data_IF_619634348474
#
_entry.id   IF_619634348474
#
_cell.length_a   1.000
_cell.length_b   1.000
_cell.length_c   1.000
_cell.angle_alpha   90.00
_cell.angle_beta   90.00
_cell.angle_gamma   90.00
#
_symmetry.space_group_name_H-M   'P 1'
#
loop_
_entity.id
_entity.type
_entity.pdbx_description
1 polymer ?
#
# COMPACT_ATOMS: atom_id res chain seq x y z
N UNK A 1 10.25 6.33 -41.73
CA UNK A 1 11.69 5.78 -40.62
C UNK A 1 11.26 6.61 -39.26
N UNK A 2 10.62 5.68 -38.11
CA UNK A 2 10.44 6.28 -37.05
C UNK A 2 11.74 6.18 -36.09
N UNK A 3 12.17 6.82 -34.77
CA UNK A 3 13.40 6.69 -34.16
C UNK A 3 13.51 5.11 -33.16
N UNK A 4 14.51 4.79 -33.42
CA UNK A 4 14.97 3.43 -32.92
C UNK A 4 13.80 3.28 -31.37
N UNK A 5 13.55 2.25 -31.34
CA UNK A 5 12.99 1.45 -30.18
C UNK A 5 13.98 1.57 -29.00
N UNK A 6 13.00 1.58 -28.17
CA UNK A 6 13.51 1.51 -26.43
C UNK A 6 13.08 0.28 -25.77
N UNK A 7 13.73 -0.58 -25.70
CA UNK A 7 13.51 -1.98 -24.89
C UNK A 7 13.90 -1.63 -23.28
N UNK A 8 13.05 -2.26 -22.68
CA UNK A 8 13.32 -2.51 -21.20
C UNK A 8 13.00 -3.76 -20.74
N UNK A 9 13.80 -4.34 -20.01
CA UNK A 9 13.77 -5.68 -19.47
C UNK A 9 14.47 -5.79 -18.01
N UNK A 10 13.49 -6.70 -17.53
CA UNK A 10 14.17 -7.02 -15.73
C UNK A 10 14.72 -8.11 -15.89
N UNK A 11 15.76 -8.46 -15.35
CA UNK A 11 16.68 -9.23 -14.57
C UNK A 11 15.35 -10.67 -14.36
N UNK A 12 15.89 -11.71 -13.57
CA UNK A 12 14.55 -12.89 -13.12
C UNK A 12 14.25 -12.35 -12.02
N UNK A 13 12.85 -12.03 -12.05
CA UNK A 13 12.00 -11.63 -10.27
C UNK A 13 11.73 -13.15 -10.07
N UNK A 14 12.45 -13.09 -8.80
CA UNK A 14 11.86 -14.30 -7.99
C UNK A 14 10.83 -14.13 -6.51
N UNK A 15 9.77 -14.93 -7.13
CA UNK A 15 8.79 -14.74 -6.27
C UNK A 15 8.86 -15.19 -5.34
N UNK A 16 9.22 -15.32 -3.84
CA UNK A 16 9.84 -15.02 -2.22
C UNK A 16 10.49 -14.05 -2.30
N UNK A 17 11.58 -13.46 -3.33
CA UNK A 17 12.55 -12.29 -2.93
C UNK A 17 12.24 -10.77 -3.23
N UNK A 18 11.03 -11.16 -4.65
CA UNK A 18 10.65 -9.57 -5.13
C UNK A 18 9.06 -9.48 -4.60
N UNK A 19 8.30 -10.49 -4.59
CA UNK A 19 7.14 -10.47 -4.39
C UNK A 19 6.38 -10.82 -3.34
N UNK A 20 7.21 -11.34 -2.43
CA UNK A 20 7.05 -11.79 -1.09
C UNK A 20 6.30 -12.60 -0.75
N UNK A 21 6.27 -13.93 -1.72
CA UNK A 21 5.52 -14.69 -1.38
C UNK A 21 6.38 -16.41 -0.94
N UNK A 22 6.65 -16.13 -0.14
CA UNK A 22 7.21 -16.72 1.42
C UNK A 22 7.37 -18.43 1.22
N UNK A 23 7.70 -19.09 -0.14
CA UNK A 23 8.09 -20.17 -0.37
C UNK A 23 9.32 -20.72 -0.30
N UNK A 24 9.89 -22.06 0.24
CA UNK A 24 11.16 -22.74 0.00
C UNK A 24 11.41 -22.77 -1.61
N UNK A 25 12.70 -23.01 -2.00
CA UNK A 25 12.96 -22.85 -3.53
C UNK A 25 12.07 -23.59 -4.58
N UNK A 26 11.86 -24.79 -4.52
CA UNK A 26 11.41 -25.86 -5.11
C UNK A 26 9.86 -25.52 -5.53
N UNK A 27 9.20 -24.24 -4.40
CA UNK A 27 8.15 -23.77 -4.70
C UNK A 27 8.29 -22.61 -4.83
N UNK A 28 8.68 -21.94 -5.57
CA UNK A 28 9.50 -20.45 -6.25
C UNK A 28 9.06 -20.42 -7.35
N UNK A 29 8.70 -19.52 -8.18
CA UNK A 29 8.39 -19.16 -9.68
C UNK A 29 9.67 -17.88 -10.01
N UNK A 30 10.18 -18.30 -11.45
CA UNK A 30 10.50 -16.62 -11.83
C UNK A 30 9.97 -16.26 -12.74
N UNK A 31 10.17 -15.07 -12.77
CA UNK A 31 9.56 -14.05 -13.66
C UNK A 31 10.09 -12.89 -14.75
N UNK A 32 9.90 -12.65 -15.68
CA UNK A 32 10.79 -12.00 -16.41
C UNK A 32 9.69 -11.39 -17.58
N UNK A 33 9.93 -9.81 -17.34
CA UNK A 33 9.12 -8.96 -18.46
C UNK A 33 10.11 -8.09 -18.98
N UNK A 34 9.92 -8.42 -20.07
CA UNK A 34 10.18 -7.25 -21.42
C UNK A 34 9.07 -6.21 -22.01
N UNK A 35 9.73 -4.91 -22.49
CA UNK A 35 8.92 -4.29 -22.75
C UNK A 35 9.74 -3.13 -23.86
N UNK A 36 8.85 -3.55 -24.98
CA UNK A 36 9.77 -2.36 -26.06
C UNK A 36 8.62 -1.20 -26.80
N UNK A 37 9.57 0.20 -26.57
CA UNK A 37 8.32 1.27 -27.26
C UNK A 37 8.91 1.95 -28.39
N UNK A 38 8.22 2.92 -29.06
CA UNK A 38 8.80 3.20 -30.05
C UNK A 38 7.84 4.49 -30.50
N UNK A 39 8.19 5.37 -30.36
CA UNK A 39 7.73 6.64 -30.84
C UNK A 39 6.94 6.30 -32.55
N UNK A 40 5.66 6.72 -32.64
CA UNK A 40 5.21 6.32 -34.40
C UNK A 40 5.40 7.79 -35.25
N UNK A 41 5.58 7.29 -36.39
CA UNK A 41 4.96 8.49 -37.02
C UNK A 41 3.98 8.90 -37.50
N UNK A 42 3.31 10.30 -37.29
CA UNK A 42 2.51 11.07 -37.37
C UNK A 42 1.96 11.42 -39.41
N UNK A 43 2.79 10.71 -40.23
CA UNK A 43 3.03 11.56 -41.41
C UNK A 43 1.72 10.37 -42.42
N UNK A 44 1.81 11.47 -43.82
CA UNK A 44 0.73 11.14 -44.53
C UNK A 44 0.29 9.35 -44.70
N UNK A 45 -0.73 8.90 -44.03
CA UNK A 45 -0.97 7.07 -44.48
C UNK A 45 -1.55 6.81 -42.76
N UNK A 46 -0.94 7.57 -41.85
CA UNK A 46 -1.33 7.22 -40.18
C UNK A 46 -2.58 8.70 -39.63
N UNK A 47 -2.60 9.75 -40.30
CA UNK A 47 -3.22 10.95 -40.15
C UNK A 47 -3.76 11.96 -40.91
N UNK A 48 -4.97 12.46 -40.88
CA UNK A 48 -5.72 13.09 -41.66
C UNK A 48 -6.24 14.34 -41.64
N UNK A 49 -6.75 15.40 -42.04
CA UNK A 49 -7.91 16.44 -41.09
C UNK A 49 -8.82 16.25 -42.14
N UNK A 50 -9.71 16.61 -40.95
CA UNK A 50 -11.14 16.26 -41.63
C UNK A 50 -11.50 17.39 -42.36
N UNK A 51 -12.09 17.35 -43.17
CA UNK A 51 -12.86 18.18 -43.97
C UNK A 51 -13.78 17.73 -44.94
N UNK A 52 -15.11 18.84 -45.57
CA UNK A 52 -16.13 18.84 -46.21
C UNK A 52 -17.23 18.48 -45.54
N UNK A 53 -18.08 16.98 -46.15
CA UNK A 53 -19.37 16.63 -45.57
C UNK A 53 -18.86 15.85 -44.52
N UNK A 54 -17.63 15.60 -44.08
CA UNK A 54 -17.49 14.72 -42.54
C UNK A 54 -17.56 15.92 -41.73
N UNK A 55 -17.12 17.19 -41.58
CA UNK A 55 -17.04 17.91 -40.78
C UNK A 55 -18.05 18.73 -40.48
N UNK A 56 -19.06 18.36 -41.22
CA UNK A 56 -20.48 18.93 -41.14
C UNK A 56 -21.37 17.96 -40.20
N UNK A 57 -21.01 16.74 -40.28
CA UNK A 57 -21.62 15.92 -39.57
C UNK A 57 -20.56 15.60 -38.08
N UNK A 58 -19.81 16.32 -38.20
CA UNK A 58 -18.87 16.37 -36.29
C UNK A 58 -19.30 17.59 -35.87
N UNK A 59 -20.09 18.81 -36.57
CA UNK A 59 -20.49 19.99 -36.36
C UNK A 59 -19.37 20.81 -36.11
N UNK A 60 -18.05 20.46 -36.60
CA UNK A 60 -16.81 21.67 -36.87
C UNK A 60 -16.58 21.67 -38.44
N UNK A 61 -16.06 23.14 -38.13
CA UNK A 61 -14.88 23.92 -39.61
C UNK A 61 -13.69 22.52 -40.32
N UNK A 62 -13.87 22.88 -41.49
CA UNK A 62 -12.69 22.04 -41.91
C UNK A 62 -11.42 22.27 -41.74
N UNK A 63 -10.41 21.50 -41.64
CA UNK A 63 -9.12 21.21 -40.64
C UNK A 63 -9.11 21.64 -39.43
N UNK A 64 -10.29 21.45 -38.83
CA UNK A 64 -10.11 21.78 -37.31
C UNK A 64 -9.66 20.70 -36.44
N UNK A 65 -10.02 19.36 -37.51
CA UNK A 65 -10.28 17.97 -36.54
C UNK A 65 -9.20 17.50 -37.48
N UNK A 66 -8.19 16.48 -36.49
CA UNK A 66 -7.48 15.41 -37.02
C UNK A 66 -7.85 14.06 -36.50
N UNK A 67 -8.03 13.01 -37.64
CA UNK A 67 -8.27 11.89 -37.26
C UNK A 67 -6.68 11.20 -37.37
N UNK A 68 -6.57 10.11 -36.51
CA UNK A 68 -5.67 9.07 -36.24
C UNK A 68 -6.00 7.83 -36.83
N UNK A 69 -5.06 7.07 -37.42
CA UNK A 69 -5.27 5.72 -38.00
C UNK A 69 -4.84 4.65 -37.92
N UNK A 70 -4.16 4.46 -36.68
CA UNK A 70 -3.26 3.45 -35.82
C UNK A 70 -3.93 2.34 -35.96
N UNK A 71 -5.22 2.13 -36.57
CA UNK A 71 -6.25 0.88 -36.13
C UNK A 71 -7.61 1.27 -35.70
N UNK A 72 -8.50 0.26 -36.05
CA UNK A 72 -10.06 0.54 -36.13
C UNK A 72 -10.05 0.67 -34.35
N UNK A 73 -11.56 1.08 -33.69
CA UNK A 73 -11.72 1.09 -32.59
C UNK A 73 -13.30 1.14 -32.85
N UNK A 74 -13.71 -0.17 -31.76
CA UNK A 74 -15.02 -0.55 -32.17
C UNK A 74 -15.32 -0.55 -33.96
N UNK A 75 -16.46 0.53 -34.18
CA UNK A 75 -17.24 0.04 -35.51
C UNK A 75 -16.31 1.58 -36.12
N UNK A 76 -15.51 2.32 -35.68
CA UNK A 76 -14.77 3.26 -36.18
C UNK A 76 -13.34 3.01 -37.08
N UNK A 77 -13.74 3.62 -38.57
CA UNK A 77 -12.42 3.19 -39.13
C UNK A 77 -11.20 3.77 -39.09
N UNK A 78 -11.05 4.41 -37.93
CA UNK A 78 -9.66 5.19 -37.14
C UNK A 78 -9.98 5.12 -35.45
N UNK A 79 -8.92 5.58 -35.48
CA UNK A 79 -7.99 5.36 -33.64
C UNK A 79 -8.54 6.51 -33.16
N UNK A 80 -8.36 7.67 -33.17
CA UNK A 80 -8.20 8.80 -32.20
C UNK A 80 -8.63 9.90 -33.22
N UNK A 81 -9.42 11.04 -32.56
CA UNK A 81 -10.07 12.09 -33.29
C UNK A 81 -9.12 13.23 -32.34
N UNK A 82 -8.56 14.24 -32.73
CA UNK A 82 -8.08 15.45 -31.77
C UNK A 82 -8.34 16.77 -32.77
N UNK A 83 -8.83 17.86 -31.75
CA UNK A 83 -9.58 18.84 -32.12
C UNK A 83 -8.34 19.79 -31.99
N UNK A 84 -7.78 20.43 -33.17
CA UNK A 84 -6.45 21.57 -33.36
C UNK A 84 -6.27 22.78 -32.28
N UNK A 85 -7.82 23.24 -32.15
CA UNK A 85 -8.07 24.00 -30.66
C UNK A 85 -7.55 23.66 -29.33
N UNK A 86 -6.87 22.73 -29.18
CA UNK A 86 -6.13 21.97 -27.93
C UNK A 86 -4.64 22.84 -27.70
N UNK A 87 -4.59 23.60 -28.97
CA UNK A 87 -3.41 24.55 -28.87
C UNK A 87 -3.80 25.77 -28.22
N UNK A 88 -4.95 26.23 -28.67
CA UNK A 88 -5.55 27.69 -28.14
C UNK A 88 -6.58 27.77 -26.78
N UNK A 89 -7.03 26.52 -26.34
CA UNK A 89 -7.90 26.51 -25.17
C UNK A 89 -6.93 26.59 -23.82
N UNK A 90 -5.61 26.76 -23.65
CA UNK A 90 -5.06 27.08 -22.48
C UNK A 90 -4.92 25.61 -21.35
N UNK A 91 -4.70 24.39 -22.21
CA UNK A 91 -4.88 23.38 -21.62
C UNK A 91 -3.17 22.91 -21.56
N UNK A 92 -2.61 22.53 -20.73
CA UNK A 92 -1.71 21.45 -20.53
C UNK A 92 -1.73 19.89 -21.26
N UNK A 93 -0.78 19.23 -20.71
CA UNK A 93 -0.89 17.90 -21.57
C UNK A 93 -1.79 17.44 -21.70
N UNK A 94 -2.16 16.35 -22.38
CA UNK A 94 -3.46 15.45 -22.76
C UNK A 94 -2.84 14.02 -22.91
N UNK A 95 -3.27 13.25 -22.72
CA UNK A 95 -2.95 11.80 -23.18
C UNK A 95 -4.25 10.49 -23.10
N UNK A 96 -4.16 9.93 -24.36
CA UNK A 96 -4.93 8.89 -24.61
C UNK A 96 -4.16 7.89 -24.04
N UNK A 97 -4.54 6.52 -23.72
CA UNK A 97 -4.48 5.52 -24.22
C UNK A 97 -5.15 4.09 -24.36
N UNK A 98 -5.11 3.25 -25.18
CA UNK A 98 -5.68 1.73 -25.81
C UNK A 98 -4.75 1.19 -25.77
N UNK A 99 -5.51 -0.20 -25.66
CA UNK A 99 -4.33 -1.22 -26.00
C UNK A 99 -5.30 -2.49 -26.89
N UNK A 100 -4.31 -3.34 -27.33
CA UNK A 100 -4.99 -4.75 -27.92
C UNK A 100 -4.02 -5.83 -26.90
N UNK A 101 -4.63 -7.00 -26.46
CA UNK A 101 -3.82 -8.20 -25.73
C UNK A 101 -3.91 -9.58 -26.80
N UNK A 102 -2.91 -10.09 -26.91
CA UNK A 102 -2.25 -11.06 -27.57
C UNK A 102 -3.15 -12.28 -27.28
N UNK A 103 -3.79 -12.62 -28.91
CA UNK A 103 -5.01 -13.89 -28.37
C UNK A 103 -6.17 -13.45 -27.96
N UNK A 104 -6.56 -12.14 -27.79
CA UNK A 104 -7.33 -12.20 -27.69
C UNK A 104 -8.52 -10.56 -28.34
N UNK A 105 -9.53 -11.61 -29.55
CA UNK A 105 -10.28 -10.42 -30.06
C UNK A 105 -10.92 -9.72 -29.28
N UNK A 106 -11.42 -9.83 -28.50
CA UNK A 106 -12.50 -9.30 -27.48
C UNK A 106 -12.11 -7.52 -27.33
N UNK A 107 -11.12 -7.03 -27.37
CA UNK A 107 -10.33 -5.92 -27.21
C UNK A 107 -10.96 -4.37 -28.50
N UNK A 108 -11.57 -3.65 -27.51
CA UNK A 108 -12.57 -2.58 -28.29
C UNK A 108 -11.22 -1.74 -29.29
N UNK A 109 -10.16 -1.96 -29.41
CA UNK A 109 -8.97 -1.56 -30.76
C UNK A 109 -8.07 -2.80 -31.50
N UNK A 110 -8.74 -2.94 -33.12
CA UNK A 110 -7.69 -3.62 -33.70
C UNK A 110 -6.88 -2.87 -34.15
N UNK A 111 -5.69 -3.39 -34.19
CA UNK A 111 -4.37 -2.20 -33.94
C UNK A 111 -3.89 -2.72 -35.59
N UNK A 112 -3.40 -1.21 -36.61
CA UNK A 112 -3.22 -1.70 -37.85
C UNK A 112 -2.08 -2.64 -38.31
N UNK A 113 -1.45 -2.87 -39.61
CA UNK A 113 -1.32 -3.99 -39.52
C UNK A 113 0.13 -4.33 -39.22
N UNK A 114 0.74 -2.56 -39.47
CA UNK A 114 2.08 -2.54 -38.75
C UNK A 114 2.34 -2.71 -37.45
N UNK A 115 0.93 -2.53 -36.40
CA UNK A 115 1.25 -2.72 -34.98
C UNK A 115 0.23 -3.81 -34.56
N UNK A 116 0.49 -4.90 -35.25
CA UNK A 116 0.05 -6.05 -34.94
C UNK A 116 0.73 -7.07 -35.21
N UNK A 117 1.22 -7.64 -33.77
CA UNK A 117 2.57 -8.16 -33.28
C UNK A 117 2.06 -9.47 -32.42
N UNK A 118 2.26 -10.60 -33.11
CA UNK A 118 2.11 -11.91 -32.87
C UNK A 118 2.59 -12.12 -31.31
N UNK A 119 1.89 -12.50 -30.53
CA UNK A 119 2.03 -12.72 -29.19
C UNK A 119 2.98 -11.53 -28.44
N UNK A 120 2.53 -10.66 -28.58
CA UNK A 120 2.93 -9.35 -27.65
C UNK A 120 1.19 -8.44 -27.18
N UNK A 121 1.27 -7.83 -25.82
CA UNK A 121 0.18 -7.08 -25.58
C UNK A 121 0.98 -5.49 -25.60
N UNK A 122 -0.07 -4.87 -27.12
CA UNK A 122 0.19 -3.64 -27.14
C UNK A 122 -0.35 -2.56 -26.50
N UNK A 123 -0.05 -1.75 -26.01
CA UNK A 123 -0.48 0.09 -25.84
C UNK A 123 -0.06 0.46 -26.68
N UNK A 124 -1.13 2.00 -27.31
CA UNK A 124 -1.00 2.71 -27.93
C UNK A 124 -1.29 3.81 -27.17
N UNK A 125 0.22 4.78 -27.00
CA UNK A 125 -0.41 6.02 -25.80
C UNK A 125 -0.24 7.25 -27.13
N UNK A 126 -1.58 8.92 -27.18
CA UNK A 126 -1.42 9.46 -27.80
C UNK A 126 -1.00 10.91 -26.67
N UNK A 127 0.26 11.39 -26.96
CA UNK A 127 0.36 12.90 -25.92
C UNK A 127 0.24 13.94 -27.03
N UNK A 128 -0.68 14.84 -26.14
CA UNK A 128 -0.88 16.10 -26.68
C UNK A 128 -0.51 16.94 -26.24
N UNK A 129 0.67 18.53 -26.60
CA UNK A 129 0.97 19.05 -25.62
C UNK A 129 -0.03 19.96 -25.94
N UNK A 130 -0.81 20.40 -26.20
CA UNK A 130 -1.86 21.44 -26.23
C UNK A 130 -1.48 22.72 -26.52
N UNK A 131 -1.17 23.51 -25.45
CA UNK A 131 -1.19 25.12 -25.33
C UNK A 131 0.07 25.26 -24.69
N UNK A 132 0.66 24.21 -24.30
CA UNK A 132 2.29 23.85 -23.84
C UNK A 132 2.92 24.68 -24.69
N UNK A 133 4.32 25.46 -24.13
CA UNK A 133 4.87 26.33 -24.92
C UNK A 133 6.54 26.10 -24.10
N UNK A 134 7.60 25.72 -25.01
CA UNK A 134 9.11 25.46 -24.06
C UNK A 134 9.76 26.53 -24.63
N UNK A 135 10.80 26.86 -23.04
CA UNK A 135 11.91 28.14 -23.03
C UNK A 135 12.89 27.88 -23.84
N UNK A 136 13.11 26.93 -24.65
CA UNK A 136 14.21 26.41 -25.47
C UNK A 136 13.84 24.93 -26.32
N UNK A 137 14.29 24.97 -27.23
CA UNK A 137 14.05 24.60 -28.37
C UNK A 137 14.63 22.52 -27.56
N UNK A 138 13.79 21.62 -28.25
CA UNK A 138 13.77 20.25 -27.78
C UNK A 138 14.04 19.22 -29.21
N UNK A 139 14.57 18.55 -29.15
CA UNK A 139 14.72 17.72 -30.19
C UNK A 139 14.12 16.10 -29.96
N UNK A 140 13.71 15.99 -28.89
CA UNK A 140 13.03 15.06 -28.86
C UNK A 140 11.46 14.36 -29.33
N UNK A 141 11.33 13.09 -29.88
CA UNK A 141 10.76 12.44 -30.79
C UNK A 141 9.26 12.43 -30.26
N UNK A 142 8.85 12.80 -29.45
CA UNK A 142 7.63 13.17 -28.42
C UNK A 142 7.33 14.42 -28.02
N UNK A 143 7.85 14.72 -27.29
CA UNK A 143 8.27 15.99 -27.06
C UNK A 143 8.86 17.27 -27.80
N UNK A 144 9.29 16.99 -29.32
CA UNK A 144 9.98 18.14 -29.78
C UNK A 144 8.88 19.45 -29.77
N UNK A 145 10.12 20.70 -30.33
CA UNK A 145 9.49 21.50 -29.93
C UNK A 145 10.56 22.71 -30.45
N UNK A 146 10.13 22.96 -32.01
CA UNK A 146 11.46 23.73 -32.81
C UNK A 146 10.82 24.92 -33.30
N UNK A 147 9.14 25.18 -33.26
CA UNK A 147 8.67 25.97 -34.27
C UNK A 147 9.02 27.20 -33.47
N UNK A 148 9.67 28.19 -33.73
CA UNK A 148 9.81 29.43 -32.81
C UNK A 148 8.98 30.56 -32.68
N UNK A 149 8.32 31.08 -31.47
CA UNK A 149 7.57 32.23 -31.44
C UNK A 149 7.93 33.47 -30.82
N UNK A 150 7.85 34.66 -31.27
CA UNK A 150 8.77 35.83 -30.31
C UNK A 150 7.55 36.58 -29.67
N UNK A 151 7.74 36.51 -28.26
CA UNK A 151 6.55 37.43 -27.63
C UNK A 151 7.02 38.93 -28.00
N UNK A 152 5.95 39.34 -26.89
CA UNK A 152 6.04 41.00 -27.23
C UNK A 152 7.15 41.46 -26.35
N UNK A 153 7.96 40.79 -25.82
CA UNK A 153 9.00 41.20 -25.01
C UNK A 153 10.23 41.11 -25.25
N UNK A 154 10.00 40.34 -26.59
CA UNK A 154 11.15 40.00 -27.29
C UNK A 154 11.77 38.97 -26.89
N UNK A 155 11.28 38.16 -26.30
CA UNK A 155 11.92 36.53 -26.19
C UNK A 155 11.13 35.75 -27.17
N UNK A 156 12.23 34.93 -27.65
CA UNK A 156 11.54 34.04 -28.37
C UNK A 156 11.22 32.29 -27.10
N UNK A 157 10.41 31.52 -27.62
CA UNK A 157 10.23 30.48 -26.79
C UNK A 157 9.27 29.54 -28.33
N UNK A 158 9.63 28.43 -28.09
CA UNK A 158 9.25 27.07 -29.07
C UNK A 158 7.98 26.52 -28.87
N UNK A 159 6.84 26.54 -30.17
CA UNK A 159 5.53 25.65 -30.26
C UNK A 159 6.07 24.61 -30.14
N UNK A 160 5.93 23.04 -29.73
CA UNK A 160 5.64 21.47 -30.16
C UNK A 160 5.18 21.56 -31.42
N UNK A 161 5.89 20.34 -32.47
CA UNK A 161 6.41 20.21 -33.26
C UNK A 161 5.03 19.46 -34.50
N UNK A 162 4.17 19.19 -33.40
CA UNK A 162 3.01 18.05 -33.38
C UNK A 162 1.73 18.23 -32.75
N UNK A 163 0.55 18.09 -33.23
CA UNK A 163 -0.85 18.12 -32.17
C UNK A 163 -0.48 17.20 -31.61
N UNK A 164 -0.58 15.63 -31.84
CA UNK A 164 -0.39 14.88 -31.08
C UNK A 164 0.91 13.73 -31.31
N UNK A 165 1.39 13.15 -30.28
CA UNK A 165 2.77 12.17 -30.49
C UNK A 165 2.78 11.40 -30.26
N UNK A 166 2.09 10.53 -31.06
CA UNK A 166 2.02 8.83 -30.68
C UNK A 166 3.39 8.01 -30.34
N UNK A 167 2.70 6.94 -29.40
CA UNK A 167 4.08 6.13 -29.10
C UNK A 167 3.21 4.83 -28.69
N UNK A 168 3.96 3.68 -29.27
CA UNK A 168 3.46 2.12 -29.05
C UNK A 168 4.07 1.35 -28.45
N UNK A 169 3.81 0.93 -27.29
CA UNK A 169 4.81 -0.48 -26.75
C UNK A 169 4.08 -1.66 -26.69
N UNK A 170 5.25 -2.78 -26.64
CA UNK A 170 4.86 -3.66 -27.06
C UNK A 170 5.45 -5.02 -25.65
N UNK A 171 4.26 -5.29 -24.97
CA UNK A 171 4.77 -6.07 -23.63
C UNK A 171 5.07 -7.75 -24.24
N UNK A 172 6.16 -8.03 -23.35
CA UNK A 172 6.34 -9.43 -23.43
C UNK A 172 6.75 -9.90 -21.99
N UNK A 173 5.88 -11.32 -21.73
CA UNK A 173 6.00 -12.07 -20.23
C UNK A 173 6.81 -13.59 -20.32
N UNK A 174 7.31 -14.20 -19.29
CA UNK A 174 7.95 -15.07 -19.20
C UNK A 174 7.74 -15.85 -17.86
N UNK A 175 7.30 -16.91 -17.54
CA UNK A 175 7.54 -18.03 -16.72
C UNK A 175 8.64 -19.13 -16.49
N UNK A 176 9.36 -19.01 -15.37
CA UNK A 176 9.97 -20.05 -15.46
C UNK A 176 9.97 -21.00 -14.22
N UNK A 177 10.02 -22.03 -14.35
CA UNK A 177 10.17 -23.02 -12.51
C UNK A 177 11.94 -23.20 -12.75
N UNK A 178 11.93 -22.75 -11.96
CA UNK A 178 13.70 -23.23 -11.58
C UNK A 178 14.17 -23.99 -10.57
N UNK A 179 12.97 -25.59 -10.68
CA UNK A 179 13.40 -26.67 -10.37
C UNK A 179 14.17 -27.77 -11.58
N UNK A 180 13.83 -27.34 -12.99
CA UNK A 180 13.79 -27.82 -14.11
C UNK A 180 14.59 -26.72 -15.30
N UNK A 181 14.62 -25.92 -15.04
CA UNK A 181 15.16 -24.37 -15.28
C UNK A 181 14.58 -24.07 -16.84
N UNK A 182 13.10 -24.80 -17.08
CA UNK A 182 12.48 -24.72 -18.40
C UNK A 182 11.21 -23.38 -18.17
N UNK A 183 11.23 -22.92 -19.16
CA UNK A 183 10.06 -21.87 -19.11
C UNK A 183 9.32 -21.63 -20.44
N UNK A 184 8.12 -20.76 -19.97
CA UNK A 184 7.35 -20.34 -21.29
C UNK A 184 8.33 -19.85 -22.08
N UNK A 185 7.73 -19.40 -23.68
CA UNK A 185 8.33 -19.00 -24.48
C UNK A 185 7.54 -16.91 -24.46
N UNK A 186 8.58 -16.10 -24.63
CA UNK A 186 7.92 -15.06 -24.17
C UNK A 186 6.64 -14.13 -25.07
N UNK A 187 5.36 -14.29 -24.31
CA UNK A 187 3.85 -13.96 -24.79
C UNK A 187 3.52 -12.51 -24.00
N UNK A 188 2.31 -12.62 -24.67
CA UNK A 188 1.46 -11.22 -24.02
C UNK A 188 1.31 -12.04 -22.34
N UNK A 189 1.00 -11.49 -21.74
CA UNK A 189 0.08 -11.75 -20.40
C UNK A 189 -0.68 -13.13 -20.26
N UNK A 190 -1.97 -12.44 -21.01
CA UNK A 190 -2.99 -13.87 -21.14
C UNK A 190 -2.68 -15.03 -21.72
N UNK A 191 -1.63 -14.89 -22.71
CA UNK A 191 -1.26 -16.45 -23.00
C UNK A 191 -0.22 -16.78 -21.97
N UNK A 192 0.86 -16.11 -21.69
CA UNK A 192 1.79 -16.71 -20.95
C UNK A 192 1.32 -17.34 -19.25
N UNK A 193 -0.31 -17.10 -18.96
CA UNK A 193 -0.24 -17.50 -17.95
C UNK A 193 -1.38 -18.77 -18.10
N UNK A 194 -1.85 -18.93 -20.02
CA UNK A 194 -2.72 -20.14 -20.11
C UNK A 194 -1.43 -21.05 -20.43
N UNK A 195 -0.26 -20.23 -20.99
CA UNK A 195 0.55 -21.57 -21.16
C UNK A 195 1.70 -22.43 -20.23
N UNK A 196 1.74 -21.73 -19.27
CA UNK A 196 2.40 -22.09 -17.87
C UNK A 196 1.18 -22.19 -17.03
N UNK A 197 0.12 -22.59 -16.85
CA UNK A 197 -0.80 -23.68 -16.68
C UNK A 197 -1.06 -24.57 -17.63
N UNK A 198 -0.41 -24.94 -18.75
CA UNK A 198 0.27 -26.24 -19.68
C UNK A 198 0.85 -27.19 -19.21
N UNK A 199 1.26 -27.97 -19.59
CA UNK A 199 2.30 -29.31 -18.88
C UNK A 199 3.48 -28.88 -18.98
N UNK A 200 3.82 -27.87 -20.19
CA UNK A 200 5.17 -27.67 -20.98
C UNK A 200 6.42 -27.29 -19.99
N UNK A 201 5.64 -26.96 -18.97
CA UNK A 201 6.98 -26.26 -17.88
C UNK A 201 7.26 -27.25 -16.46
N UNK A 202 5.72 -27.74 -16.22
CA UNK A 202 5.81 -28.62 -15.52
C UNK A 202 5.80 -28.48 -14.04
N UNK A 203 4.97 -27.16 -13.57
CA UNK A 203 4.95 -26.44 -12.54
C UNK A 203 4.45 -27.49 -11.31
N UNK A 204 4.42 -27.56 -10.16
CA UNK A 204 3.95 -28.25 -9.03
C UNK A 204 2.71 -27.20 -8.38
N UNK A 205 1.89 -27.83 -7.70
CA UNK A 205 0.40 -27.14 -7.29
C UNK A 205 0.87 -25.56 -6.76
N UNK A 206 2.16 -25.44 -5.84
CA UNK A 206 2.15 -24.46 -5.41
C UNK A 206 2.93 -23.20 -6.28
N UNK A 207 3.48 -23.60 -7.20
CA UNK A 207 3.92 -22.99 -7.95
C UNK A 207 2.85 -21.98 -9.10
N UNK A 208 1.86 -23.49 -9.44
CA UNK A 208 0.69 -23.22 -10.61
C UNK A 208 -0.37 -22.15 -9.77
N UNK A 209 -0.39 -22.00 -8.03
CA UNK A 209 -1.09 -21.01 -7.61
C UNK A 209 -0.43 -19.81 -7.42
N UNK A 210 1.16 -19.74 -7.39
CA UNK A 210 1.89 -18.43 -7.54
C UNK A 210 0.99 -17.97 -9.08
N UNK A 211 1.27 -18.78 -10.01
CA UNK A 211 1.33 -18.07 -11.28
C UNK A 211 -0.06 -17.34 -11.56
N UNK A 212 -1.11 -18.30 -11.26
CA UNK A 212 -2.35 -17.86 -11.09
C UNK A 212 -2.95 -16.57 -10.47
N UNK A 213 -1.82 -16.04 -9.06
CA UNK A 213 -2.23 -14.96 -8.39
C UNK A 213 -1.38 -14.21 -9.04
N UNK A 214 -0.46 -14.39 -9.51
CA UNK A 214 0.58 -13.28 -10.84
C UNK A 214 -0.26 -13.00 -11.83
N UNK A 215 -1.73 -13.98 -12.10
CA UNK A 215 -2.35 -13.77 -13.80
C UNK A 215 -3.38 -12.25 -13.28
N UNK A 216 -3.40 -12.20 -11.90
CA UNK A 216 -4.39 -10.74 -12.07
C UNK A 216 -3.60 -10.13 -11.94
N UNK A 217 -2.64 -9.84 -11.89
CA UNK A 217 -1.25 -8.07 -12.39
C UNK A 217 -1.65 -8.29 -14.42
N UNK A 218 -1.61 -9.77 -14.79
CA UNK A 218 -0.93 -10.08 -15.77
C UNK A 218 -2.64 -9.31 -16.61
N UNK A 219 -4.02 -9.90 -16.54
CA UNK A 219 -4.77 -9.15 -17.19
C UNK A 219 -5.03 -7.70 -16.86
N UNK A 220 -4.20 -6.76 -16.01
CA UNK A 220 -3.93 -5.26 -15.85
C UNK A 220 -2.67 -5.15 -16.39
N UNK A 221 -1.65 -5.68 -16.76
CA UNK A 221 -0.40 -5.48 -17.14
C UNK A 221 0.55 -3.87 -17.93
N UNK A 222 -0.71 -4.04 -18.87
CA UNK A 222 -0.31 -3.22 -19.96
C UNK A 222 -0.49 -1.94 -19.58
N UNK A 223 0.80 -0.93 -20.43
CA UNK A 223 0.65 0.67 -19.71
C UNK A 223 -0.98 1.16 -19.73
N UNK A 224 -1.63 0.70 -21.00
CA UNK A 224 -2.84 1.37 -21.11
C UNK A 224 -3.55 1.77 -19.14
N UNK A 225 -2.99 0.59 -18.14
CA UNK A 225 -4.35 0.76 -16.83
C UNK A 225 -2.93 1.40 -16.03
N UNK A 226 -2.40 1.75 -15.99
CA UNK A 226 -1.46 2.67 -15.47
C UNK A 226 -2.12 4.37 -15.86
N UNK A 227 -2.15 4.36 -17.29
CA UNK A 227 -2.06 6.07 -17.69
C UNK A 227 -3.78 6.28 -17.57
N UNK A 228 -4.65 5.04 -17.87
CA UNK A 228 -5.98 5.49 -18.14
C UNK A 228 -6.92 6.41 -16.76
N UNK A 229 -6.40 6.01 -15.40
CA UNK A 229 -7.01 6.85 -14.28
C UNK A 229 -5.77 8.39 -13.76
N UNK A 230 -4.79 8.16 -14.30
CA UNK A 230 -3.68 9.32 -14.08
C UNK A 230 -3.78 10.17 -15.04
N UNK A 231 -4.22 9.89 -16.17
CA UNK A 231 -4.37 10.48 -17.43
C UNK A 231 -2.89 11.20 -17.60
N UNK A 232 -2.49 12.80 -17.67
CA UNK A 232 -1.33 13.27 -18.03
C UNK A 232 -0.41 13.17 -16.94
N UNK A 233 -1.20 13.19 -15.05
CA UNK A 233 0.08 13.13 -14.13
C UNK A 233 0.80 12.06 -14.22
N UNK A 234 1.34 11.20 -15.12
CA UNK A 234 2.40 10.45 -14.72
C UNK A 234 3.60 10.49 -15.79
N UNK A 235 3.29 11.83 -16.92
CA UNK A 235 4.50 12.40 -17.26
C UNK A 235 5.45 12.93 -16.57
N UNK A 236 6.27 12.66 -16.22
CA UNK A 236 7.49 13.66 -15.48
C UNK A 236 7.20 14.79 -16.90
N UNK A 237 7.32 14.98 -17.64
CA UNK A 237 7.33 16.27 -18.44
C UNK A 237 6.38 17.08 -17.58
N UNK A 238 5.22 16.77 -17.14
CA UNK A 238 3.88 17.62 -16.76
C UNK A 238 4.78 18.43 -15.33
N UNK A 239 5.91 17.65 -14.63
CA UNK A 239 5.91 18.10 -13.43
C UNK A 239 6.95 19.52 -13.55
N UNK A 240 7.94 19.63 -14.62
CA UNK A 240 8.48 20.68 -15.22
C UNK A 240 7.84 21.73 -15.84
N UNK A 241 5.80 21.58 -15.93
CA UNK A 241 5.34 22.20 -16.58
C UNK A 241 5.04 23.89 -15.50
N UNK A 242 5.08 24.77 -15.77
CA UNK A 242 4.37 25.90 -14.82
C UNK A 242 3.93 27.33 -15.73
N UNK A 243 2.43 27.62 -15.41
CA UNK A 243 1.65 28.25 -16.78
C UNK A 243 1.93 28.12 -18.14
N UNK A 244 1.66 26.97 -18.10
CA UNK A 244 1.91 26.07 -19.69
C UNK A 244 3.18 26.30 -20.12
N UNK A 245 4.10 27.20 -19.70
CA UNK A 245 5.71 26.93 -19.91
C UNK A 245 6.18 25.84 -19.57
N UNK A 246 7.09 25.33 -20.05
CA UNK A 246 7.84 23.89 -20.52
C UNK A 246 9.12 24.45 -19.91
N UNK A 247 9.72 24.10 -18.73
CA UNK A 247 10.99 23.75 -18.49
C UNK A 247 12.02 23.43 -19.38
N UNK A 248 13.38 23.44 -19.63
CA UNK A 248 14.09 22.65 -20.62
C UNK A 248 13.85 20.82 -20.17
N UNK A 249 13.74 20.39 -21.14
CA UNK A 249 13.50 18.94 -21.45
C UNK A 249 15.01 17.86 -22.31
N UNK A 250 15.34 17.16 -21.44
CA UNK A 250 16.14 15.95 -22.15
C UNK A 250 15.74 15.64 -23.55
N UNK A 251 16.70 15.20 -24.59
CA UNK A 251 16.22 15.07 -25.73
C UNK A 251 15.56 13.74 -26.15
N UNK A 252 15.94 12.78 -24.85
CA UNK A 252 15.32 11.65 -24.83
C UNK A 252 14.57 11.51 -23.42
N UNK A 253 13.28 12.40 -23.35
CA UNK A 253 12.32 12.45 -22.38
C UNK A 253 11.62 11.33 -22.73
N UNK A 254 11.15 11.33 -23.56
CA UNK A 254 9.65 10.31 -24.13
C UNK A 254 10.74 8.23 -23.59
N UNK A 255 12.11 8.47 -23.49
CA UNK A 255 12.87 7.45 -22.93
C UNK A 255 12.60 7.05 -21.47
N UNK A 256 12.99 8.33 -20.96
CA UNK A 256 12.40 8.46 -19.29
C UNK A 256 10.95 8.17 -18.74
N UNK A 257 10.03 8.97 -19.49
CA UNK A 257 8.57 8.41 -19.80
C UNK A 257 8.46 6.82 -19.69
N UNK A 258 8.92 6.63 -20.65
CA UNK A 258 8.37 5.01 -21.00
C UNK A 258 9.49 4.12 -19.53
N UNK A 259 10.61 4.63 -19.21
CA UNK A 259 11.08 4.00 -18.14
C UNK A 259 10.64 4.08 -16.29
N UNK A 260 9.43 5.36 -16.58
CA UNK A 260 9.14 5.38 -15.17
C UNK A 260 7.85 4.54 -15.40
N UNK A 261 7.23 4.73 -16.56
CA UNK A 261 5.85 3.57 -16.69
C UNK A 261 6.48 2.34 -16.53
N UNK A 262 7.54 1.66 -17.21
CA UNK A 262 7.92 0.21 -16.75
C UNK A 262 8.41 0.62 -15.00
N UNK A 263 8.79 0.83 -14.52
CA UNK A 263 9.02 0.80 -12.93
C UNK A 263 7.63 1.06 -11.84
N UNK A 264 6.77 1.80 -12.48
CA UNK A 264 5.90 2.13 -12.34
C UNK A 264 4.99 0.49 -12.28
N UNK A 265 5.01 0.18 -13.37
CA UNK A 265 4.46 -1.34 -13.55
C UNK A 265 4.97 -2.49 -12.88
N UNK A 266 6.06 -2.37 -12.29
CA UNK A 266 6.67 -3.63 -11.40
C UNK A 266 6.41 -3.00 -9.77
N UNK A 267 6.29 -1.81 -9.90
CA UNK A 267 5.75 -1.50 -8.21
C UNK A 267 4.58 -1.82 -7.94
N UNK A 268 3.15 -1.60 -9.05
CA UNK A 268 2.02 -1.85 -9.47
C UNK A 268 2.30 -3.75 -9.67
N UNK A 269 3.18 -4.51 -9.65
CA UNK A 269 3.03 -5.86 -9.48
C UNK A 269 3.62 -5.93 -7.73
N UNK A 270 4.21 -5.51 -7.45
CA UNK A 270 4.33 -5.80 -6.02
C UNK A 270 3.83 -5.58 -4.77
N UNK A 271 2.28 -4.30 -5.43
CA UNK A 271 1.43 -3.90 -4.49
C UNK A 271 -0.08 -5.32 -4.69
N UNK A 272 0.15 -5.84 -6.02
CA UNK A 272 -0.85 -6.85 -6.33
C UNK A 272 -0.86 -7.49 -5.66
N UNK A 273 0.13 -8.40 -5.38
CA UNK A 273 0.71 -9.29 -4.97
C UNK A 273 0.36 -8.98 -3.33
N UNK A 274 1.06 -8.25 -2.71
CA UNK A 274 -0.01 -7.62 -1.34
C UNK A 274 -1.40 -7.52 -1.16
N UNK A 275 -2.19 -7.04 -2.20
CA UNK A 275 -3.72 -7.03 -2.28
C UNK A 275 -4.27 -8.36 -2.40
N UNK A 276 -3.91 -9.57 -2.90
CA UNK A 276 -4.41 -10.58 -2.78
C UNK A 276 -4.24 -11.21 -0.74
N UNK A 277 -3.34 -10.66 -0.42
CA UNK A 277 -3.92 -11.12 1.07
C UNK A 277 -4.68 -10.04 2.03
N UNK A 278 -4.35 -8.65 1.68
CA UNK A 278 -5.41 -7.41 2.81
C UNK A 278 -6.62 -7.51 2.07
N UNK A 279 -7.04 -7.97 0.62
CA UNK A 279 -8.41 -7.80 0.12
C UNK A 279 -7.74 -6.45 -0.67
N UNK A 280 -8.53 -6.45 -1.86
CA UNK A 280 -9.00 -4.79 -2.11
C UNK A 280 -9.31 -3.69 -1.37
N UNK A 281 -8.53 -2.35 -1.22
CA UNK A 281 -8.92 -1.43 -0.40
C UNK A 281 -10.51 -1.15 -0.46
N UNK A 282 -11.15 -1.08 -1.79
CA UNK A 282 -12.84 -1.08 -2.26
C UNK A 282 -13.24 -2.01 -2.57
N UNK A 283 -14.10 -3.21 -1.81
CA UNK A 283 -14.72 -4.27 -1.85
C UNK A 283 -16.11 -3.53 -2.43
N UNK A 284 -16.61 -4.35 -3.14
CA UNK A 284 -17.47 -4.50 -3.79
C UNK A 284 -18.63 -5.66 -3.49
N UNK A 285 -19.79 -5.43 -2.59
CA UNK A 285 -20.00 -6.77 -1.99
C UNK A 285 -20.88 -7.60 -2.80
N UNK A 286 -20.79 -8.90 -2.39
CA UNK A 286 -21.02 -9.76 -2.91
C UNK A 286 -20.08 -10.30 -4.24
N UNK A 287 -18.72 -9.56 -4.38
CA UNK A 287 -17.90 -10.12 -5.32
C UNK A 287 -16.64 -10.72 -4.18
N UNK A 288 -16.97 -12.09 -4.67
CA UNK A 288 -15.57 -13.01 -3.98
C UNK A 288 -14.98 -13.60 -4.97
N UNK A 289 -13.62 -13.67 -5.16
CA UNK A 289 -12.77 -14.13 -6.33
C UNK A 289 -12.53 -15.30 -5.67
N UNK A 290 -13.10 -16.63 -5.90
CA UNK A 290 -12.78 -17.84 -5.58
C UNK A 290 -12.35 -18.29 -6.42
N UNK A 291 -10.72 -18.30 -6.99
CA UNK A 291 -10.55 -19.04 -8.27
C UNK A 291 -10.22 -20.27 -8.41
N UNK A 292 -10.14 -21.02 -7.07
CA UNK A 292 -10.49 -22.72 -6.52
C UNK A 292 -11.96 -23.22 -6.83
N UNK A 293 -13.14 -22.42 -6.60
CA UNK A 293 -14.32 -22.95 -6.73
C UNK A 293 -14.69 -23.42 -8.43
N UNK A 294 -14.04 -22.81 -9.34
CA UNK A 294 -14.65 -22.83 -10.70
C UNK A 294 -13.66 -24.42 -11.51
N UNK A 295 -14.03 -25.29 -10.96
CA UNK A 295 -13.27 -25.96 -11.05
C UNK A 295 -13.81 -27.18 -10.35
N UNK A 296 -14.87 -27.70 -11.13
CA UNK A 296 -16.06 -28.71 -10.56
C UNK A 296 -15.80 -30.18 -10.65
N UNK A 297 -14.19 -30.37 -10.36
CA UNK A 297 -13.97 -31.84 -10.56
C UNK A 297 -13.36 -32.48 -9.45
N UNK A 298 -13.49 -33.60 -8.44
CA UNK A 298 -13.07 -34.06 -7.39
C UNK A 298 -11.58 -34.83 -7.67
N UNK A 299 -10.59 -34.62 -8.56
CA UNK A 299 -9.40 -35.25 -8.42
C UNK A 299 -8.35 -34.58 -7.18
N UNK A 300 -7.25 -35.84 -6.93
CA UNK A 300 -5.99 -35.54 -6.25
C UNK A 300 -5.75 -33.96 -6.51
N UNK A 301 -5.19 -33.61 -8.06
CA UNK A 301 -4.11 -32.99 -7.99
C UNK A 301 -4.99 -31.83 -7.83
N UNK A 302 -6.62 -31.38 -7.99
CA UNK A 302 -7.09 -30.19 -7.64
C UNK A 302 -7.38 -29.79 -6.67
N UNK A 303 -7.16 -31.38 -5.64
CA UNK A 303 -7.17 -31.14 -4.36
C UNK A 303 -5.68 -30.03 -3.30
N UNK A 304 -4.87 -30.43 -3.81
CA UNK A 304 -3.75 -30.24 -4.10
C UNK A 304 -2.98 -28.96 -4.02
N UNK A 305 -3.86 -28.43 -5.22
CA UNK A 305 -3.90 -26.89 -6.11
C UNK A 305 -4.74 -26.13 -5.07
N UNK A 306 -5.95 -26.32 -4.88
CA UNK A 306 -7.10 -25.50 -3.56
C UNK A 306 -6.30 -25.73 -2.55
N UNK A 307 -5.70 -26.45 -1.99
CA UNK A 307 -5.00 -26.17 -0.38
C UNK A 307 -3.84 -25.23 -0.52
N UNK A 308 -2.66 -25.66 -1.92
CA UNK A 308 -1.86 -24.48 -2.51
C UNK A 308 -2.66 -22.90 -2.19
N UNK A 309 -3.91 -22.65 -3.00
CA UNK A 309 -4.59 -21.77 -2.98
C UNK A 309 -4.53 -21.06 -1.74
N UNK A 310 -5.26 -21.64 -0.47
CA UNK A 310 -5.61 -21.29 0.34
C UNK A 310 -4.11 -21.29 1.30
N UNK A 311 -3.15 -21.95 1.03
CA UNK A 311 -1.94 -21.68 2.16
C UNK A 311 -1.21 -20.45 1.92
N UNK A 312 -1.54 -19.50 -0.03
CA UNK A 312 -1.10 -18.88 0.05
C UNK A 312 -1.63 -17.25 0.76
N UNK A 313 -2.37 -17.29 1.23
CA UNK A 313 -3.16 -16.60 1.87
C UNK A 313 -2.00 -16.07 3.22
N UNK A 314 -1.55 -16.77 3.97
CA UNK A 314 -0.42 -17.32 5.19
C UNK A 314 0.85 -17.30 4.40
N UNK A 315 1.25 -17.06 2.98
CA UNK A 315 2.31 -16.65 2.99
C UNK A 315 2.94 -15.62 2.26
N UNK A 316 2.73 -14.76 2.66
CA UNK A 316 3.04 -13.22 2.20
C UNK A 316 3.80 -12.36 3.14
N UNK A 317 5.36 -12.20 2.73
CA UNK A 317 6.10 -11.43 3.11
C UNK A 317 5.90 -9.79 3.21
N UNK A 318 5.73 -8.81 3.97
CA UNK A 318 5.62 -7.62 4.05
C UNK A 318 7.15 -6.90 4.43
N UNK A 319 7.23 -5.64 3.90
CA UNK A 319 7.97 -4.87 4.22
C UNK A 319 7.70 -4.01 5.70
N UNK A 320 7.59 -3.93 6.61
CA UNK A 320 6.82 -3.07 7.54
C UNK A 320 7.61 -1.99 7.63
N UNK A 321 6.31 -0.98 7.22
CA UNK A 321 6.76 -0.10 6.50
C UNK A 321 7.10 1.05 8.17
N UNK A 322 6.89 1.13 9.13
CA UNK A 322 7.22 1.37 10.66
C UNK A 322 8.13 0.90 11.31
N UNK A 323 9.08 0.40 10.48
CA UNK A 323 10.41 -0.36 10.88
C UNK A 323 10.02 -1.59 11.69
N UNK A 324 10.71 -2.60 12.47
CA UNK A 324 10.74 -3.98 13.04
C UNK A 324 10.59 -3.20 14.75
N UNK A 325 9.32 -3.27 15.13
CA UNK A 325 9.80 -3.00 16.45
C UNK A 325 10.42 -4.34 17.57
N UNK A 326 11.65 -4.32 16.94
CA UNK A 326 12.23 -5.65 17.90
C UNK A 326 12.28 -5.41 19.18
N UNK A 327 11.11 -6.40 20.40
CA UNK A 327 11.20 -6.49 21.46
C UNK A 327 11.68 -7.20 22.02
N UNK A 328 12.66 -7.28 22.35
CA UNK A 328 13.44 -8.21 22.94
C UNK A 328 12.63 -9.26 24.44
N UNK A 329 12.03 -10.23 23.63
CA UNK A 329 11.85 -11.51 24.27
C UNK A 329 12.19 -11.88 25.72
N UNK A 330 13.67 -12.06 25.66
CA UNK A 330 14.65 -11.98 26.91
C UNK A 330 14.47 -10.94 28.06
N UNK A 331 14.86 -9.67 27.48
CA UNK A 331 14.19 -8.48 28.09
C UNK A 331 12.81 -8.27 29.22
N UNK A 332 12.03 -8.53 28.27
CA UNK A 332 10.19 -8.26 28.57
C UNK A 332 9.98 -9.41 29.61
N UNK A 333 10.31 -10.57 29.76
CA UNK A 333 10.48 -11.76 30.17
C UNK A 333 10.93 -11.49 31.91
N UNK A 334 12.08 -11.07 31.41
CA UNK A 334 12.65 -10.67 32.79
C UNK A 334 12.32 -9.96 33.69
N UNK A 335 11.94 -8.72 32.82
CA UNK A 335 11.09 -7.35 33.78
C UNK A 335 9.83 -7.85 34.24
N UNK A 336 9.18 -8.55 33.27
CA UNK A 336 7.70 -9.02 34.22
C UNK A 336 7.77 -10.06 35.15
N UNK A 337 8.87 -11.12 34.89
CA UNK A 337 8.95 -12.00 35.62
C UNK A 337 9.50 -11.89 37.18
N UNK A 338 10.79 -11.52 36.95
CA UNK A 338 11.56 -10.23 38.34
C UNK A 338 10.22 -9.56 38.96
N UNK A 339 9.98 -8.87 38.13
CA UNK A 339 8.74 -7.93 38.79
C UNK A 339 7.74 -8.22 39.28
N UNK A 340 7.28 -9.50 38.82
CA UNK A 340 6.05 -10.17 39.69
C UNK A 340 6.78 -11.56 40.73
N UNK A 341 7.50 -11.62 40.81
CA UNK A 341 8.77 -12.37 41.46
C UNK A 341 8.78 -11.31 43.26
N UNK A 342 9.54 -9.92 42.74
CA UNK A 342 9.60 -8.94 44.04
C UNK A 342 8.47 -8.62 44.24
N UNK A 343 7.16 -8.68 43.81
CA UNK A 343 5.76 -8.24 44.15
C UNK A 343 5.12 -9.60 45.12
N UNK A 344 5.47 -10.65 44.24
CA UNK A 344 4.80 -11.96 45.36
C UNK A 344 5.68 -11.83 46.38
N UNK A 345 7.33 -11.60 46.52
CA UNK A 345 8.30 -11.92 47.40
C UNK A 345 7.55 -10.87 48.77
N UNK A 346 7.17 -9.80 48.04
CA UNK A 346 6.96 -8.85 49.19
C UNK A 346 5.41 -8.83 49.87
N UNK A 347 4.89 -9.73 49.12
CA UNK A 347 3.33 -9.71 49.88
C UNK A 347 4.08 -11.26 51.03
N UNK A 348 4.61 -11.94 50.74
CA UNK A 348 4.81 -13.21 51.96
C UNK A 348 5.97 -12.72 52.54
N UNK A 349 6.50 -11.44 52.39
CA UNK A 349 7.21 -10.77 53.50
C UNK A 349 7.01 -10.81 55.13
N UNK A 350 5.92 -10.12 55.38
CA UNK A 350 5.14 -10.09 56.49
C UNK A 350 4.58 -11.17 56.66
N UNK A 351 4.22 -12.36 56.24
CA UNK A 351 3.64 -13.53 56.97
C UNK A 351 4.71 -14.47 56.90
N UNK A 352 6.29 -14.26 56.01
CA UNK A 352 7.26 -15.39 56.86
C UNK A 352 8.19 -14.21 57.62
N UNK A 353 8.20 -13.10 58.17
CA UNK A 353 8.67 -12.79 59.05
C UNK A 353 7.90 -12.77 60.37
N UNK A 354 6.58 -12.74 60.83
CA UNK A 354 5.86 -13.08 61.33
C UNK A 354 6.25 -14.91 62.03
N UNK A 355 6.03 -15.82 61.33
CA UNK A 355 6.26 -16.97 61.67
C UNK A 355 8.17 -17.22 61.98
N UNK A 356 8.92 -16.73 61.38
CA UNK A 356 10.26 -16.57 61.86
C UNK A 356 10.31 -15.84 63.49
N UNK A 357 9.42 -15.37 63.13
CA UNK A 357 9.61 -14.08 64.96
C UNK A 357 9.38 -15.05 65.87
N UNK A 358 7.93 -15.92 65.17
CA UNK A 358 7.09 -16.89 66.49
C UNK A 358 8.36 -17.98 66.83
N UNK A 359 8.95 -18.24 65.56
CA UNK A 359 9.96 -19.61 66.22
C UNK A 359 11.13 -19.01 66.72
N UNK A 360 11.82 -18.22 66.87
CA UNK A 360 13.12 -17.65 66.76
C UNK A 360 13.11 -16.75 67.83
N UNK A 361 12.12 -15.88 68.30
CA UNK A 361 12.13 -15.00 69.22
C UNK A 361 12.58 -13.73 68.99
N UNK A 362 13.55 -13.67 67.99
CA UNK A 362 14.40 -12.49 67.74
C UNK A 362 13.62 -11.52 67.11
N UNK A 363 13.67 -10.55 67.52
CA UNK A 363 13.30 -8.91 67.08
C UNK A 363 11.51 -8.78 67.75
N UNK A 364 11.02 -9.77 68.18
CA UNK A 364 9.71 -9.60 68.49
C UNK A 364 9.22 -7.75 69.71
N UNK A 365 10.12 -7.82 70.47
CA UNK A 365 10.21 -6.36 71.20
C UNK A 365 10.37 -5.37 70.37
N UNK A 366 11.35 -5.18 69.36
CA UNK A 366 11.36 -4.74 68.25
C UNK A 366 10.18 -3.82 67.47
N UNK A 367 9.06 -5.44 67.03
CA UNK A 367 7.62 -5.46 66.36
C UNK A 367 7.12 -4.81 66.93
N UNK A 368 6.98 -5.14 68.02
CA UNK A 368 5.79 -4.65 69.24
C UNK A 368 5.90 -2.74 69.41
N UNK A 369 7.20 -2.53 69.39
CA UNK A 369 7.73 -1.05 69.39
C UNK A 369 7.11 -0.49 68.18
N UNK A 370 7.55 -1.07 67.51
CA UNK A 370 7.19 -0.35 66.05
C UNK A 370 5.41 -0.29 65.53
N UNK A 371 4.30 -1.47 65.99
CA UNK A 371 3.23 -1.33 65.93
C UNK A 371 2.90 -0.22 67.45
N UNK A 372 3.10 -0.05 68.24
CA UNK A 372 2.71 0.74 69.21
C UNK A 372 3.28 2.59 68.63
N UNK A 373 4.16 2.59 67.73
CA UNK A 373 4.92 3.67 67.19
C UNK A 373 3.86 4.17 66.31
N UNK A 374 3.03 3.25 65.31
CA UNK A 374 2.13 2.88 63.84
C UNK A 374 1.18 4.82 65.06
N UNK A 375 0.73 5.54 63.88
CA UNK A 375 0.31 6.68 63.90
C UNK A 375 -1.08 6.62 64.58
N UNK A 376 -1.61 5.17 64.34
CA UNK A 376 -3.22 5.44 64.90
C UNK A 376 -3.00 4.95 66.48
N UNK A 377 -1.96 4.35 66.66
CA UNK A 377 -2.25 3.88 67.82
C UNK A 377 -1.28 5.31 69.00
N UNK A 378 -1.13 6.14 68.25
CA UNK A 378 -0.52 7.33 68.87
C UNK A 378 -1.18 7.88 68.93
N UNK A 379 -2.53 8.63 68.27
CA UNK A 379 -3.55 8.94 68.12
C UNK A 379 -4.08 8.08 69.04
N UNK A 380 -4.62 7.10 69.57
CA UNK A 380 -5.38 6.57 70.75
C UNK A 380 -4.40 6.69 72.00
N UNK A 381 -3.61 7.01 72.15
CA UNK A 381 -2.97 7.27 73.13
C UNK A 381 -2.98 8.48 73.52
N UNK A 382 -3.60 9.83 72.66
CA UNK A 382 -3.23 11.20 72.79
C UNK A 382 -4.82 11.09 72.89
N UNK A 383 -5.75 10.62 72.43
CA UNK A 383 -7.15 10.63 73.08
C UNK A 383 -7.57 10.22 74.49
N UNK A 384 -7.01 8.80 74.59
CA UNK A 384 -7.28 7.82 76.34
C UNK A 384 -6.66 9.43 76.86
N UNK A 385 -5.56 9.93 76.79
CA UNK A 385 -4.45 10.72 77.41
C UNK A 385 -5.83 11.95 78.08
N UNK A 386 -6.45 12.53 76.86
CA UNK A 386 -7.86 13.42 77.02
C UNK A 386 -9.09 12.97 77.40
N UNK A 387 -8.99 11.36 78.13
CA UNK A 387 -10.37 10.92 78.25
C UNK A 387 -11.50 10.79 77.09
N UNK A 388 -11.24 11.38 76.17
CA UNK A 388 -11.89 10.31 74.92
C UNK A 388 -11.76 9.30 74.39
N UNK A 389 -12.89 8.21 74.63
CA UNK A 389 -13.83 7.33 74.59
C UNK A 389 -12.96 5.96 75.45
N UNK A 390 -13.45 5.17 75.17
CA UNK A 390 -12.75 3.70 75.59
C UNK A 390 -12.25 2.55 74.93
N UNK A 391 -11.06 2.39 74.81
CA UNK A 391 -10.47 2.07 73.52
C UNK A 391 -9.89 0.47 73.33
N UNK A 392 -10.19 -0.20 72.92
CA UNK A 392 -9.72 -2.08 72.65
C UNK A 392 -8.60 -2.25 71.73
N UNK A 393 -7.95 -2.86 71.60
CA UNK A 393 -7.00 -3.38 70.60
C UNK A 393 -5.45 -2.66 71.11
N UNK A 394 -5.21 -2.40 72.15
CA UNK A 394 -3.88 -2.12 72.17
C UNK A 394 -2.66 -2.36 71.94
N UNK A 395 -2.73 -3.26 71.07
CA UNK A 395 -1.73 -4.30 70.61
C UNK A 395 -1.88 -4.78 69.08
N UNK A 396 -3.24 -3.92 68.14
CA UNK A 396 -3.41 -4.23 67.00
C UNK A 396 -3.28 -3.41 66.13
N UNK A 397 -2.85 -3.21 64.88
CA UNK A 397 -2.63 -2.34 63.90
C UNK A 397 -3.38 -1.07 64.07
N UNK A 398 -4.75 -1.74 64.11
CA UNK A 398 -6.42 -0.69 63.88
C UNK A 398 -7.12 -0.37 65.51
N UNK A 399 -6.27 0.48 66.58
CA UNK A 399 -7.11 0.44 67.48
C UNK A 399 -8.53 0.85 67.37
N UNK A 400 -9.64 0.35 68.01
CA UNK A 400 -10.97 0.76 68.13
C UNK A 400 -11.58 1.06 69.31
N UNK A 401 -12.30 2.15 68.87
CA UNK A 401 -13.44 2.08 70.64
C UNK A 401 -13.95 1.23 70.55
N UNK A 402 -14.60 0.84 71.73
CA UNK A 402 -15.88 0.26 72.09
C UNK A 402 -17.08 -0.22 71.41
N UNK A 403 -17.53 1.22 71.46
CA UNK A 403 -18.80 2.33 71.43
C UNK A 403 -18.75 2.48 69.90
N UNK A 404 -17.74 2.53 68.88
CA UNK A 404 -17.61 3.17 68.04
C UNK A 404 -17.50 4.27 67.85
N UNK A 405 -17.19 4.92 68.30
CA UNK A 405 -17.08 6.78 68.77
C UNK A 405 -16.56 7.45 67.49
N UNK A 406 -17.13 8.26 66.98
CA UNK A 406 -16.70 9.21 66.28
C UNK A 406 -16.18 10.79 66.99
N UNK A 407 -14.91 11.16 66.43
CA UNK A 407 -14.14 12.10 67.62
C UNK A 407 -14.61 13.42 66.73
N UNK A 408 -14.76 14.50 66.53
CA UNK A 408 -14.16 15.33 66.41
C UNK A 408 -13.36 16.49 66.84
N UNK A 409 -12.38 17.26 65.78
CA UNK A 409 -11.26 17.93 66.92
C UNK A 409 -11.72 19.29 66.37
N UNK A 410 -12.50 20.31 67.31
CA UNK A 410 -13.01 21.36 66.95
C UNK A 410 -11.81 22.53 67.32
N UNK A 411 -10.69 22.88 66.50
CA UNK A 411 -9.79 23.64 66.66
C UNK A 411 -10.26 25.11 66.99
N UNK A 412 -11.32 25.64 67.59
CA UNK A 412 -11.65 27.24 67.69
C UNK A 412 -12.60 27.35 68.92
N UNK A 413 -11.70 27.02 69.89
CA UNK A 413 -12.15 28.22 71.44
C UNK A 413 -10.33 28.27 71.97
N UNK A 414 -9.82 29.29 71.67
CA UNK A 414 -8.89 29.87 72.68
C UNK A 414 -9.60 30.09 74.24
N UNK A 415 -9.10 29.34 75.04
CA UNK A 415 -9.24 29.47 76.71
C UNK A 415 -9.85 28.71 77.78
N UNK A 416 -10.23 27.65 77.40
CA UNK A 416 -10.27 26.67 78.23
C UNK A 416 -9.72 25.08 77.97
N UNK A 417 -9.73 24.15 78.40
CA UNK A 417 -8.47 22.99 78.10
C UNK A 417 -9.26 22.33 77.02
N UNK A 418 -9.00 21.43 76.02
CA UNK A 418 -9.51 20.60 74.77
C UNK A 418 -10.63 19.42 75.80
N UNK A 419 -11.65 19.96 75.05
CA UNK A 419 -13.05 19.10 75.23
C UNK A 419 -13.33 18.33 74.51
N UNK A 420 -13.13 16.83 74.35
CA UNK A 420 -13.55 16.19 73.37
C UNK A 420 -14.56 15.50 73.75
N UNK A 421 -15.91 15.71 73.06
CA UNK A 421 -16.92 15.13 73.22
C UNK A 421 -17.32 13.74 72.05
N UNK A 422 -17.46 12.93 73.17
CA UNK A 422 -18.00 11.91 72.41
C UNK A 422 -19.42 11.48 71.62
N UNK A 423 -19.53 11.66 70.33
CA UNK A 423 -21.00 11.69 69.85
C UNK A 423 -21.52 9.85 69.77
N UNK A 424 -21.89 9.47 70.73
CA UNK A 424 -22.40 8.53 70.81
C UNK A 424 -23.97 8.01 69.89
N UNK A 425 -23.60 7.48 68.43
CA UNK A 425 -24.75 6.76 68.01
C UNK A 425 -25.71 6.34 68.11
N UNK A 426 -27.18 6.25 68.36
CA UNK A 426 -27.78 5.54 68.91
C UNK A 426 -28.48 4.28 67.37
N UNK A 427 -28.17 3.17 67.76
CA UNK A 427 -27.86 2.09 66.61
C UNK A 427 -29.43 1.92 66.57
N UNK A 428 -29.90 2.40 65.50
CA UNK A 428 -31.19 2.09 64.76
C UNK A 428 -30.87 0.90 63.79
N UNK A 429 -31.47 -0.57 64.41
CA UNK A 429 -31.35 -1.58 64.20
C UNK A 429 -32.78 -1.58 62.62
N UNK A 430 -31.60 -2.24 61.75
CA UNK A 430 -32.46 -2.99 60.53
C UNK A 430 -32.16 -4.48 59.89
N UNK A 431 -33.14 -5.36 60.27
CA UNK A 431 -33.48 -6.57 60.04
C UNK A 431 -32.17 -7.07 58.43
#
# INVERSE_FOLDING_TARGET
MGSRSFGMKTELIDSHKHLGINQPLYNRVYYRRETECSPLITQRGFSRFVNGSETQEFGWDDNVLIKYFYGNVNFNNYTYIYNTYGESMKSGYSTWSIHALAGNNGTIWQPAEALFLDHRDVTLLLIAPNSVIHIEQNDDAVFGASIPIELSDGATVYRPDRYVSPIACADRHRICNPNNGICTTPQGGTETVRNARGKDIDLNPVQLATVDRMGLHFAASTFQHLIWTRTQSFLKAQELVADLTQLPLPSNQWQIEMASLFADNLSKMQHYMLEYVTGPSLVVEGTIERTWDSAGSSSRAQEDYRAAQEDMCHRQKIKSSQGTINFSVVGLSLLLGLGSLFIGFSYLLESITQVLQRITGLGVRKAKRWERDENLQVMRMLFELNGAGTWKGSTDCFPTTESKDAFEYDCGLRGRGPQYSAIVHEHNGKS
#
